data_IF_084599882828
#
_entry.id   IF_084599882828
#
_cell.length_a   1.000
_cell.length_b   1.000
_cell.length_c   1.000
_cell.angle_alpha   90.00
_cell.angle_beta   90.00
_cell.angle_gamma   90.00
#
_symmetry.space_group_name_H-M   'P 1'
#
loop_
_entity.id
_entity.type
_entity.pdbx_description
1 polymer ?
#
# COMPACT_ATOMS: atom_id res chain seq x y z
N UNK A 1 17.43 -12.24 24.01
CA UNK A 1 17.25 -12.10 22.42
C UNK A 1 17.21 -10.63 23.25
N UNK A 2 17.92 -9.90 22.03
CA UNK A 2 18.27 -8.37 22.22
C UNK A 2 17.01 -7.53 21.84
N UNK A 3 16.64 -6.61 22.70
CA UNK A 3 15.49 -5.65 22.63
C UNK A 3 15.26 -5.50 21.10
N UNK A 4 16.04 -5.40 19.69
CA UNK A 4 16.16 -5.11 18.85
C UNK A 4 15.42 -6.47 17.89
N UNK A 5 15.60 -7.64 18.22
CA UNK A 5 14.81 -8.72 17.62
C UNK A 5 13.88 -9.05 18.07
N UNK A 6 13.53 -8.65 19.86
CA UNK A 6 12.46 -8.49 20.36
C UNK A 6 11.52 -7.89 19.90
N UNK A 7 11.70 -6.56 19.08
CA UNK A 7 10.75 -5.65 18.47
C UNK A 7 10.49 -6.19 16.99
N UNK A 8 11.45 -6.54 16.44
CA UNK A 8 11.25 -7.32 14.92
C UNK A 8 10.35 -8.96 15.12
N UNK A 9 10.59 -9.41 16.10
CA UNK A 9 10.01 -10.40 15.95
C UNK A 9 8.24 -10.08 16.54
N UNK A 10 7.97 -9.23 17.21
CA UNK A 10 6.90 -8.75 17.58
C UNK A 10 6.03 -8.26 16.43
N UNK A 11 6.87 -7.50 15.55
CA UNK A 11 6.39 -6.72 14.27
C UNK A 11 6.11 -7.93 13.54
N UNK A 12 7.00 -8.78 12.93
CA UNK A 12 6.33 -10.29 12.51
C UNK A 12 4.66 -10.72 12.46
N UNK A 13 4.91 -10.91 13.99
CA UNK A 13 3.63 -11.49 14.28
C UNK A 13 2.58 -10.80 13.90
N UNK A 14 2.67 -9.24 14.37
CA UNK A 14 1.62 -8.03 13.96
C UNK A 14 1.50 -8.00 12.51
N UNK A 15 2.36 -7.71 11.62
CA UNK A 15 1.99 -7.96 10.55
C UNK A 15 1.35 -9.21 9.75
N UNK A 16 1.29 -10.66 10.10
CA UNK A 16 0.55 -11.89 10.03
C UNK A 16 -0.37 -11.32 10.32
N UNK A 17 -0.93 -11.16 11.38
CA UNK A 17 -2.22 -11.08 11.94
C UNK A 17 -3.01 -9.63 10.85
N UNK A 18 -2.21 -8.64 10.68
CA UNK A 18 -2.85 -7.79 10.15
C UNK A 18 -3.18 -8.14 8.55
N UNK A 19 -2.02 -8.77 8.29
CA UNK A 19 -2.12 -9.57 7.07
C UNK A 19 -3.39 -10.56 6.48
N UNK A 20 -3.87 -11.14 7.44
CA UNK A 20 -4.71 -12.01 7.51
C UNK A 20 -6.65 -11.16 7.16
N UNK A 21 -6.32 -10.15 7.83
CA UNK A 21 -7.23 -8.48 7.64
C UNK A 21 -7.33 -8.02 6.89
N UNK A 22 -5.90 -7.71 5.71
CA UNK A 22 -6.26 -7.42 4.75
C UNK A 22 -6.81 -8.05 3.68
N UNK A 23 -6.68 -9.52 3.55
CA UNK A 23 -6.93 -10.34 2.71
C UNK A 23 -8.65 -10.13 2.56
N UNK A 24 -9.01 -10.00 3.69
CA UNK A 24 -10.68 -9.55 4.03
C UNK A 24 -11.10 -7.89 3.55
N UNK A 25 -10.27 -6.59 3.66
CA UNK A 25 -10.40 -5.31 3.31
C UNK A 25 -10.35 -5.59 1.84
N UNK A 26 -8.91 -6.10 0.89
CA UNK A 26 -8.83 -6.72 -0.29
C UNK A 26 -10.50 -7.28 -0.89
N UNK A 27 -11.04 -7.79 -0.05
CA UNK A 27 -12.41 -8.44 -1.43
C UNK A 27 -13.26 -8.36 -0.91
N UNK A 28 -13.94 -7.31 -0.07
CA UNK A 28 -14.70 -6.81 1.08
C UNK A 28 -15.37 -5.49 0.38
N UNK A 29 -14.06 -4.42 0.47
CA UNK A 29 -14.02 -2.97 -0.23
C UNK A 29 -14.43 -2.37 -1.39
N UNK A 30 -13.86 -3.43 -2.16
CA UNK A 30 -14.29 -3.31 -3.93
C UNK A 30 -16.17 -3.42 -3.59
N UNK A 31 -16.10 -4.42 -3.52
CA UNK A 31 -18.30 -4.84 -3.12
C UNK A 31 -18.46 -4.00 -2.16
N UNK A 32 -18.30 -3.32 -1.60
CA UNK A 32 -18.72 -1.97 -0.40
C UNK A 32 -19.56 -2.74 0.52
N UNK A 33 -18.60 -4.11 0.92
CA UNK A 33 -18.66 -4.80 1.96
C UNK A 33 -18.51 -4.48 3.00
N UNK A 34 -19.45 -4.37 4.76
CA UNK A 34 -18.87 -4.53 6.04
C UNK A 34 -17.69 -5.53 6.41
N UNK A 35 -16.32 -5.26 6.40
CA UNK A 35 -15.30 -6.28 7.29
C UNK A 35 -15.57 -6.25 8.25
N UNK A 36 -16.07 -6.09 9.74
CA UNK A 36 -16.78 -6.46 10.60
C UNK A 36 -17.61 -7.92 10.51
N UNK A 37 -18.83 -7.71 9.31
CA UNK A 37 -19.71 -8.68 10.03
C UNK A 37 -19.97 -9.12 8.40
N UNK A 38 -20.40 -10.08 7.60
CA UNK A 38 -19.99 -11.42 8.61
C UNK A 38 -18.72 -11.65 9.54
N UNK A 39 -18.31 -13.05 9.75
CA UNK A 39 -17.61 -13.57 10.38
C UNK A 39 -17.24 -14.00 8.83
N UNK A 40 -15.71 -14.08 9.00
CA UNK A 40 -14.91 -15.29 8.08
C UNK A 40 -15.96 -16.70 7.60
N UNK A 41 -16.20 -16.53 6.27
CA UNK A 41 -16.86 -18.16 5.90
C UNK A 41 -16.21 -18.51 4.58
N UNK A 42 -16.30 -20.01 4.65
CA UNK A 42 -15.79 -20.86 3.15
C UNK A 42 -16.68 -20.33 2.09
N UNK A 43 -16.35 -19.75 0.68
CA UNK A 43 -17.19 -18.92 -0.11
C UNK A 43 -18.54 -20.20 -0.60
N UNK A 44 -17.79 -21.97 -0.52
CA UNK A 44 -18.56 -22.36 -1.08
C UNK A 44 -20.00 -23.16 -0.52
N UNK A 45 -18.76 -24.16 1.20
CA UNK A 45 -19.86 -24.70 2.27
C UNK A 45 -20.57 -23.75 2.91
N UNK A 46 -20.33 -22.20 2.92
CA UNK A 46 -21.17 -21.37 3.96
C UNK A 46 -20.25 -21.37 5.38
N UNK A 47 -19.73 -22.53 5.94
CA UNK A 47 -19.19 -22.92 6.90
C UNK A 47 -18.44 -21.50 7.64
N UNK A 48 -18.49 -20.92 8.72
CA UNK A 48 -17.74 -20.20 9.39
C UNK A 48 -16.50 -20.93 9.47
N UNK A 49 -15.56 -20.15 9.65
CA UNK A 49 -14.25 -20.59 9.62
C UNK A 49 -13.58 -19.96 11.28
N UNK A 50 -13.36 -21.45 12.10
CA UNK A 50 -13.37 -21.28 13.07
C UNK A 50 -11.52 -20.64 13.61
N UNK A 51 -11.33 -19.66 14.50
CA UNK A 51 -10.47 -18.57 15.32
C UNK A 51 -9.13 -19.52 14.89
N UNK A 52 -9.06 -20.69 15.62
CA UNK A 52 -7.22 -21.50 14.95
C UNK A 52 -7.36 -21.98 13.68
N UNK A 53 -8.47 -22.32 12.66
CA UNK A 53 -8.18 -21.91 11.37
C UNK A 53 -8.69 -20.49 10.58
N UNK A 54 -8.01 -19.85 11.56
CA UNK A 54 -7.91 -18.37 11.10
C UNK A 54 -6.52 -17.84 11.00
N UNK A 55 -5.23 -18.71 11.83
CA UNK A 55 -4.07 -18.14 12.13
C UNK A 55 -3.45 -17.92 11.38
N UNK A 56 -2.56 -17.09 10.58
CA UNK A 56 -2.23 -16.32 9.20
C UNK A 56 -0.82 -17.68 8.98
N UNK A 57 -1.01 -17.99 7.68
CA UNK A 57 0.27 -19.12 6.91
C UNK A 57 0.29 -20.40 7.97
N UNK A 58 0.00 -20.39 8.84
CA UNK A 58 0.26 -21.77 9.80
C UNK A 58 -1.28 -22.86 9.25
N UNK A 59 -2.04 -22.16 9.56
CA UNK A 59 -3.85 -22.54 9.15
C UNK A 59 -3.62 -23.41 7.43
N UNK A 60 -2.88 -22.59 6.75
CA UNK A 60 -3.18 -22.86 5.75
C UNK A 60 -2.21 -23.93 5.32
N UNK A 61 -1.05 -24.20 5.78
CA UNK A 61 -0.35 -24.78 6.08
C UNK A 61 -0.83 -26.39 6.64
N UNK A 62 -1.38 -26.34 7.77
CA UNK A 62 -1.63 -27.48 8.72
C UNK A 62 -2.73 -28.36 7.74
N UNK A 63 -3.77 -27.08 7.18
CA UNK A 63 -5.16 -27.70 6.88
C UNK A 63 -4.84 -28.21 5.15
N UNK A 64 -3.31 -28.30 4.57
CA UNK A 64 -2.59 -28.80 3.38
C UNK A 64 -3.61 -27.82 1.93
N UNK A 65 -3.49 -26.60 2.90
CA UNK A 65 -4.77 -25.86 1.60
C UNK A 65 -6.12 -25.85 1.46
N UNK A 66 -6.62 -26.53 2.13
CA UNK A 66 -8.08 -27.24 2.07
C UNK A 66 -9.14 -26.43 3.20
N UNK A 67 -10.13 -26.19 2.63
CA UNK A 67 -11.14 -26.22 3.54
C UNK A 67 -11.46 -27.29 4.49
N UNK A 68 -11.68 -27.53 6.00
CA UNK A 68 -11.86 -28.45 6.88
C UNK A 68 -13.14 -29.09 6.70
N UNK A 69 -13.77 -28.32 5.96
CA UNK A 69 -15.65 -28.79 5.94
C UNK A 69 -15.67 -29.17 4.79
N UNK A 70 -15.27 -28.99 3.30
CA UNK A 70 -15.42 -29.18 1.93
C UNK A 70 -14.16 -29.76 1.31
N UNK A 71 -13.14 -29.46 1.71
CA UNK A 71 -12.27 -30.09 1.32
C UNK A 71 -11.48 -28.93 0.11
N UNK A 72 -12.62 -27.81 -0.29
CA UNK A 72 -11.80 -27.22 -1.21
C UNK A 72 -10.90 -26.80 -1.29
N UNK A 73 -10.05 -26.29 -2.16
CA UNK A 73 -8.62 -25.65 -2.38
C UNK A 73 -8.61 -24.36 -1.86
N UNK A 74 -7.65 -23.68 -0.87
CA UNK A 74 -7.80 -22.19 0.12
C UNK A 74 -6.79 -21.87 -1.19
N UNK A 75 -6.61 -20.80 -2.11
CA UNK A 75 -5.99 -20.17 -2.58
C UNK A 75 -4.88 -19.73 -2.37
N UNK A 76 -3.67 -19.87 -3.10
CA UNK A 76 -2.16 -19.50 -2.25
C UNK A 76 -1.62 -18.00 -2.35
N UNK A 77 -2.75 -16.54 -2.59
CA UNK A 77 -2.47 -15.92 -2.81
C UNK A 77 -2.88 -15.38 -0.95
N UNK A 78 -3.58 -15.89 -0.41
CA UNK A 78 -3.91 -15.91 1.17
C UNK A 78 -2.53 -16.08 2.26
N UNK A 79 -1.88 -17.08 2.13
CA UNK A 79 -0.84 -16.77 2.62
C UNK A 79 0.32 -15.98 2.08
N UNK A 80 0.18 -15.80 0.89
CA UNK A 80 1.11 -14.72 0.43
C UNK A 80 0.88 -13.19 0.82
N UNK A 81 -0.16 -12.76 1.31
CA UNK A 81 -0.62 -11.61 1.02
C UNK A 81 -0.18 -11.65 3.15
N UNK A 82 -0.86 -12.39 3.72
CA UNK A 82 -0.26 -12.75 4.66
C UNK A 82 1.19 -12.53 5.30
N UNK A 83 1.96 -13.32 4.36
CA UNK A 83 3.71 -13.19 3.93
C UNK A 83 4.42 -11.71 3.74
N UNK A 84 3.85 -11.33 3.10
CA UNK A 84 4.14 -10.08 2.33
C UNK A 84 4.06 -8.81 3.61
N UNK A 85 2.73 -9.14 4.26
CA UNK A 85 2.76 -8.35 5.04
C UNK A 85 3.73 -7.98 6.44
N UNK A 86 4.00 -9.39 7.07
CA UNK A 86 4.97 -9.61 7.75
C UNK A 86 6.60 -9.38 7.12
N UNK A 87 7.02 -9.06 6.24
CA UNK A 87 8.12 -8.84 5.56
C UNK A 87 8.04 -7.55 5.59
N UNK A 88 6.98 -6.67 5.50
CA UNK A 88 6.95 -5.45 5.25
C UNK A 88 6.80 -4.77 6.58
N UNK A 89 6.14 -5.37 7.99
CA UNK A 89 6.62 -5.17 8.87
C UNK A 89 7.67 -4.98 9.78
N UNK A 90 8.05 -6.51 9.21
CA UNK A 90 9.87 -6.66 9.59
C UNK A 90 10.89 -6.27 9.46
N UNK A 91 10.46 -5.65 7.93
CA UNK A 91 11.74 -4.80 7.20
C UNK A 91 11.60 -3.53 7.96
N UNK A 92 10.50 -2.79 8.05
CA UNK A 92 10.16 -1.61 8.77
C UNK A 92 10.99 -1.55 10.51
N UNK A 93 10.77 -2.58 11.06
CA UNK A 93 10.63 -2.73 12.66
C UNK A 93 12.52 -3.08 12.41
N UNK A 94 13.14 -4.02 11.28
CA UNK A 94 14.54 -3.68 11.56
C UNK A 94 15.39 -2.59 10.96
N UNK A 95 14.58 -1.56 10.25
CA UNK A 95 15.31 -0.47 9.67
C UNK A 95 15.25 0.63 10.51
N UNK A 96 13.59 0.74 11.63
CA UNK A 96 13.81 1.87 12.43
C UNK A 96 13.26 1.64 13.95
N UNK A 97 13.57 0.04 14.16
CA UNK A 97 13.63 -0.46 15.74
C UNK A 97 12.13 0.05 16.53
N UNK A 98 12.24 0.33 17.71
CA UNK A 98 11.06 0.88 18.21
C UNK A 98 11.23 2.24 18.35
N UNK A 99 10.47 2.77 17.50
CA UNK A 99 10.12 4.01 16.33
C UNK A 99 8.52 4.39 16.18
N UNK A 100 8.38 5.66 15.97
CA UNK A 100 7.10 6.02 15.28
C UNK A 100 7.04 5.79 14.22
N UNK A 101 8.16 6.00 13.26
CA UNK A 101 8.38 5.43 12.15
C UNK A 101 8.58 4.01 11.55
N UNK A 102 8.64 3.01 12.47
CA UNK A 102 8.72 1.58 12.46
C UNK A 102 6.69 1.55 11.54
N UNK A 103 5.75 1.96 12.19
CA UNK A 103 4.41 1.72 12.46
C UNK A 103 3.98 2.71 11.30
N UNK A 104 4.34 4.26 11.04
CA UNK A 104 4.22 4.51 9.75
C UNK A 104 4.90 3.56 8.63
N UNK A 105 5.93 3.61 8.74
CA UNK A 105 5.95 2.43 7.34
C UNK A 105 5.66 1.12 7.24
N UNK A 106 5.50 0.86 8.24
CA UNK A 106 4.95 -1.08 7.99
C UNK A 106 3.13 -0.76 7.47
N UNK A 107 1.88 0.77 8.52
CA UNK A 107 0.96 0.70 7.47
C UNK A 107 1.14 1.28 6.28
N UNK A 108 2.13 2.24 5.99
CA UNK A 108 2.21 2.75 4.54
C UNK A 108 2.42 1.53 4.06
N UNK A 109 3.65 0.44 3.77
CA UNK A 109 3.51 -0.35 2.64
C UNK A 109 2.17 -1.93 2.86
N UNK A 110 1.71 -1.49 3.67
CA UNK A 110 0.49 -2.51 4.01
C UNK A 110 -0.63 -1.57 3.22
N UNK A 111 -0.88 -0.34 3.28
CA UNK A 111 -1.95 0.00 2.84
C UNK A 111 -1.44 0.10 0.79
N UNK A 112 0.02 -0.04 0.48
CA UNK A 112 0.31 0.20 -0.79
C UNK A 112 0.26 -1.41 -1.57
N UNK A 113 0.07 -2.31 -0.61
CA UNK A 113 0.17 -3.89 -0.83
C UNK A 113 -1.34 -4.05 -1.04
N UNK A 114 -2.42 -2.97 -0.25
CA UNK A 114 -3.70 -3.70 -0.55
C UNK A 114 -3.89 -3.16 -2.08
N UNK A 115 -4.05 -1.76 -1.77
CA UNK A 115 -4.07 -0.91 -3.19
C UNK A 115 -3.44 -2.16 -4.44
N UNK A 116 -2.55 -2.63 -4.43
CA UNK A 116 -1.47 -3.41 -5.62
C UNK A 116 -2.91 -4.21 -5.97
N UNK A 117 -3.00 -5.00 -4.44
CA UNK A 117 -3.71 -6.28 -5.00
C UNK A 117 -5.34 -5.98 -5.61
N UNK A 118 -5.70 -5.05 -4.73
CA UNK A 118 -6.99 -4.43 -5.74
C UNK A 118 -7.14 -3.87 -7.01
N UNK A 119 -5.96 -3.22 -7.24
CA UNK A 119 -5.86 -2.65 -8.36
C UNK A 119 -5.80 -4.18 -9.68
N UNK A 120 -4.91 -4.66 -9.47
CA UNK A 120 -4.07 -5.67 -9.93
C UNK A 120 -5.68 -6.46 -10.56
N UNK A 121 -7.02 -6.67 -9.44
CA UNK A 121 -7.56 -7.81 -9.65
C UNK A 121 -9.03 -7.48 -10.42
N UNK A 122 -9.69 -6.23 -9.36
CA UNK A 122 -10.54 -5.83 -10.18
C UNK A 122 -10.57 -4.05 -10.60
N UNK A 123 -9.51 -3.41 -10.53
CA UNK A 123 -9.22 -2.31 -10.94
C UNK A 123 -9.44 -1.02 -10.18
N UNK A 124 -9.65 -1.44 -8.85
CA UNK A 124 -10.18 -0.47 -8.34
C UNK A 124 -9.68 0.15 -7.14
N UNK A 125 -9.02 1.03 -6.48
CA UNK A 125 -8.84 1.78 -5.01
C UNK A 125 -9.90 2.22 -4.43
N UNK A 126 -10.09 1.22 -3.22
CA UNK A 126 -11.09 1.86 -2.34
C UNK A 126 -10.39 2.92 -1.55
N UNK A 127 -11.85 3.83 -1.53
CA UNK A 127 -11.72 4.99 -0.99
C UNK A 127 -10.87 4.89 0.51
N UNK A 128 -11.04 3.28 1.21
CA UNK A 128 -10.80 3.58 2.42
C UNK A 128 -9.15 3.00 2.62
N UNK A 129 -8.45 2.10 1.96
CA UNK A 129 -7.06 2.69 1.27
C UNK A 129 -6.54 3.96 1.28
N UNK A 130 -7.40 4.50 0.26
CA UNK A 130 -6.97 5.96 -0.37
C UNK A 130 -7.40 7.05 0.65
N UNK A 131 -8.82 7.76 0.66
CA UNK A 131 -8.80 8.67 1.78
C UNK A 131 -8.65 7.87 3.32
N UNK A 132 -8.36 7.10 3.68
CA UNK A 132 -8.37 6.56 5.26
C UNK A 132 -6.54 6.39 4.92
N UNK A 133 -6.22 5.93 4.29
CA UNK A 133 -4.59 6.47 4.18
C UNK A 133 -4.22 7.82 4.51
N UNK A 134 -4.64 8.88 3.57
CA UNK A 134 -4.81 10.13 3.52
C UNK A 134 -4.75 10.73 4.88
N UNK A 135 -5.99 10.28 5.76
CA UNK A 135 -6.09 10.92 7.18
C UNK A 135 -5.10 10.25 7.81
N UNK A 136 -4.43 8.67 7.60
CA UNK A 136 -3.15 8.30 8.72
C UNK A 136 -2.18 8.84 8.27
N UNK A 137 -1.57 9.13 7.07
CA UNK A 137 -1.14 9.75 7.17
C UNK A 137 -0.35 11.38 7.42
N UNK A 138 -1.43 12.33 7.52
CA UNK A 138 -1.59 13.40 8.14
C UNK A 138 -1.33 13.28 9.88
N UNK A 139 -1.72 12.08 10.14
CA UNK A 139 -2.33 12.01 11.65
C UNK A 139 -0.79 11.48 11.99
N UNK A 140 0.15 10.52 11.31
CA UNK A 140 1.79 10.24 11.39
C UNK A 140 2.39 11.42 11.26
N UNK A 141 2.04 12.17 10.80
CA UNK A 141 2.65 13.65 10.21
C UNK A 141 2.58 14.52 11.85
N UNK A 142 1.49 14.64 12.16
CA UNK A 142 0.82 15.18 13.12
C UNK A 142 1.79 14.76 14.60
N UNK A 143 1.44 13.03 14.91
CA UNK A 143 2.09 12.84 15.99
C UNK A 143 3.65 12.92 15.91
N UNK A 144 4.35 12.93 14.87
CA UNK A 144 5.69 12.98 14.76
C UNK A 144 5.89 14.65 15.46
N UNK A 145 5.46 15.29 14.01
CA UNK A 145 5.97 16.87 14.78
C UNK A 145 5.61 17.30 16.71
N UNK A 146 4.47 16.77 17.09
CA UNK A 146 4.52 17.10 18.51
C UNK A 146 4.50 16.40 19.13
N UNK A 147 4.58 14.17 19.03
CA UNK A 147 4.91 14.30 20.06
C UNK A 147 6.04 13.43 20.23
N UNK A 148 6.91 13.09 19.47
CA UNK A 148 8.55 13.27 19.34
C UNK A 148 9.42 14.26 19.22
N UNK A 149 10.03 14.60 20.33
CA UNK A 149 10.69 15.80 20.63
C UNK A 149 12.07 15.72 19.29
N UNK A 150 12.26 13.69 19.18
CA UNK A 150 13.32 14.66 18.07
C UNK A 150 12.84 14.10 16.94
N UNK A 151 12.21 13.86 15.50
CA UNK A 151 11.51 13.97 14.60
C UNK A 151 12.96 12.76 13.74
N UNK A 152 12.85 11.63 13.33
CA UNK A 152 13.39 10.88 12.56
C UNK A 152 13.98 11.69 10.92
N UNK A 153 15.15 12.30 10.67
CA UNK A 153 15.76 12.90 9.63
C UNK A 153 14.33 13.01 8.56
N UNK A 154 13.73 11.80 8.32
CA UNK A 154 12.80 11.40 7.09
C UNK A 154 11.85 11.70 7.36
N UNK A 155 11.26 12.65 8.39
CA UNK A 155 9.95 12.51 9.24
C UNK A 155 9.30 13.41 8.37
N UNK A 156 8.18 12.96 7.56
CA UNK A 156 7.59 14.50 7.13
C UNK A 156 6.45 14.93 7.82
N UNK A 157 6.68 16.19 8.13
CA UNK A 157 6.27 17.33 9.17
C UNK A 157 4.65 17.23 8.73
N UNK A 158 3.86 18.16 9.83
CA UNK A 158 2.38 17.95 9.30
C UNK A 158 2.12 18.92 8.25
N UNK A 159 2.61 20.06 8.21
CA UNK A 159 2.16 20.88 6.99
C UNK A 159 3.30 20.46 5.36
N UNK A 160 3.91 20.25 5.86
CA UNK A 160 4.33 18.62 4.89
C UNK A 160 3.41 18.01 3.90
N UNK A 161 2.92 17.01 4.93
CA UNK A 161 1.79 16.05 4.50
C UNK A 161 0.57 16.79 4.26
N UNK A 162 0.48 17.54 4.61
CA UNK A 162 -1.01 18.71 4.02
C UNK A 162 -0.44 19.35 2.39
N UNK A 163 0.67 19.95 1.75
CA UNK A 163 1.24 20.43 1.00
C UNK A 163 0.92 19.39 0.14
N UNK A 164 1.72 17.70 0.79
CA UNK A 164 2.07 16.93 0.08
C UNK A 164 0.80 16.08 -0.49
N UNK A 165 -0.30 16.06 0.26
CA UNK A 165 -1.54 15.23 0.28
C UNK A 165 -2.37 16.89 -1.15
N UNK A 166 -2.80 17.72 -1.05
CA UNK A 166 -2.85 18.70 -1.72
C UNK A 166 -2.18 18.87 -2.98
N UNK A 167 -0.80 18.65 -3.59
CA UNK A 167 0.00 18.90 -4.77
C UNK A 167 0.19 17.31 -5.40
N UNK A 168 0.03 16.03 -4.68
CA UNK A 168 -0.55 14.49 -5.05
C UNK A 168 -2.19 14.80 -5.69
N UNK A 169 -2.83 15.15 -5.30
CA UNK A 169 -4.36 15.14 -5.45
C UNK A 169 -4.31 16.15 -6.91
N UNK A 170 -3.99 17.28 -6.49
CA UNK A 170 -3.87 18.20 -7.59
C UNK A 170 -3.19 18.35 -8.86
N UNK A 171 -2.29 17.70 -8.76
CA UNK A 171 -1.11 17.16 -10.03
C UNK A 171 -1.87 16.03 -10.60
N UNK A 172 -2.62 15.05 -10.38
CA UNK A 172 -3.26 13.94 -11.07
C UNK A 172 -4.64 14.59 -11.11
N UNK A 173 -5.42 15.57 -10.23
CA UNK A 173 -6.39 15.88 -10.69
C UNK A 173 -6.05 16.53 -12.19
N UNK A 174 -5.07 17.34 -12.56
CA UNK A 174 -4.84 18.25 -13.28
C UNK A 174 -4.78 18.18 -14.57
N UNK A 175 -3.77 16.44 -14.28
CA UNK A 175 -3.78 15.55 -15.81
C UNK A 175 -4.90 15.14 -16.17
N UNK A 176 -5.89 14.23 -14.94
CA UNK A 176 -6.68 13.50 -15.18
C UNK A 176 -7.69 14.75 -16.48
N UNK A 177 -7.84 16.28 -15.39
CA UNK A 177 -9.06 16.88 -16.96
C UNK A 177 -8.19 17.38 -17.68
N UNK A 178 -7.07 17.94 -17.60
CA UNK A 178 -6.47 17.93 -19.30
C UNK A 178 -6.51 17.37 -20.30
N UNK A 179 -6.03 15.65 -19.54
CA UNK A 179 -6.46 14.29 -20.56
C UNK A 179 -7.67 14.38 -20.82
N UNK A 180 -8.63 14.74 -20.39
CA UNK A 180 -9.86 14.06 -20.28
C UNK A 180 -10.37 15.38 -21.59
N UNK A 181 -9.97 16.91 -21.62
CA UNK A 181 -10.42 17.43 -22.47
C UNK A 181 -9.56 16.79 -23.63
N UNK A 182 -8.37 16.56 -23.72
CA UNK A 182 -7.87 16.41 -24.81
C UNK A 182 -8.14 15.22 -25.28
N UNK A 183 -8.71 14.07 -24.95
CA UNK A 183 -9.10 12.87 -25.52
C UNK A 183 -10.43 12.58 -25.75
N UNK A 184 -11.04 12.96 -24.80
CA UNK A 184 -12.43 13.55 -25.27
C UNK A 184 -13.33 12.09 -24.47
N UNK A 185 -12.37 11.67 -23.63
CA UNK A 185 -12.74 10.51 -22.72
C UNK A 185 -11.98 10.46 -21.17
N UNK A 186 -12.74 9.77 -20.57
CA UNK A 186 -11.99 9.60 -19.14
C UNK A 186 -10.09 9.19 -19.45
N UNK A 187 -9.78 10.34 -18.88
CA UNK A 187 -8.17 9.70 -19.41
C UNK A 187 -7.11 9.17 -17.99
N UNK A 188 -8.28 9.10 -16.85
CA UNK A 188 -7.64 8.86 -15.38
C UNK A 188 -8.58 8.24 -14.47
N UNK A 189 -8.32 7.14 -13.97
CA UNK A 189 -9.22 6.87 -12.76
C UNK A 189 -9.32 7.50 -11.77
N UNK A 190 -10.53 7.67 -10.80
CA UNK A 190 -10.55 8.85 -9.29
C UNK A 190 -10.22 7.93 -8.16
N UNK A 191 -9.94 7.14 -8.50
CA UNK A 191 -9.14 6.02 -7.39
C UNK A 191 -7.52 6.66 -7.28
N UNK A 192 -6.82 6.59 -8.36
CA UNK A 192 -5.77 7.51 -8.50
C UNK A 192 -5.29 8.63 -8.16
N UNK A 193 -6.29 9.06 -8.50
CA UNK A 193 -5.92 10.54 -8.27
C UNK A 193 -6.15 10.81 -6.40
N UNK A 194 -7.00 9.97 -5.79
CA UNK A 194 -6.86 10.12 -4.49
C UNK A 194 -5.81 9.14 -3.73
N UNK A 195 -5.42 8.65 -4.52
CA UNK A 195 -4.25 7.51 -4.02
C UNK A 195 -2.75 8.56 -3.73
N UNK A 196 -2.71 9.25 -4.58
CA UNK A 196 -1.68 9.97 -5.14
C UNK A 196 -1.76 11.24 -3.50
N UNK A 197 -3.06 11.18 -3.28
CA UNK A 197 -3.50 11.97 -1.70
C UNK A 197 -2.38 11.75 -1.11
N UNK A 198 -2.61 10.67 -0.90
CA UNK A 198 -2.42 9.54 0.05
C UNK A 198 -1.08 9.27 0.36
N UNK A 199 -0.43 9.51 -0.56
CA UNK A 199 1.21 9.07 -1.04
C UNK A 199 1.60 10.54 -0.21
N UNK A 200 1.43 11.58 -1.47
CA UNK A 200 1.63 13.09 -0.61
C UNK A 200 1.68 12.97 0.80
N UNK A 201 0.34 12.28 1.52
CA UNK A 201 0.49 12.64 2.88
C UNK A 201 1.77 11.80 3.84
N UNK A 202 1.93 10.50 2.96
CA UNK A 202 3.41 10.43 3.70
C UNK A 202 4.56 10.11 2.86
N UNK A 203 4.90 10.70 2.13
CA UNK A 203 6.28 11.04 1.09
C UNK A 203 6.08 12.78 1.04
N UNK A 204 5.16 13.60 1.51
CA UNK A 204 5.29 15.05 1.05
C UNK A 204 5.44 14.77 -0.81
N UNK A 205 5.06 16.37 -0.77
CA UNK A 205 5.26 17.17 -2.33
C UNK A 205 6.53 16.30 -2.91
N UNK A 206 7.64 16.26 -2.63
CA UNK A 206 8.86 15.67 -3.40
C UNK A 206 8.80 14.33 -3.89
N UNK A 207 7.88 13.47 -2.49
CA UNK A 207 7.98 12.32 -3.05
C UNK A 207 6.73 11.66 -3.93
N UNK A 208 5.93 13.16 -4.14
CA UNK A 208 4.41 12.66 -4.98
C UNK A 208 5.30 12.91 -6.50
N UNK A 209 6.00 13.56 -6.90
CA UNK A 209 6.84 14.03 -8.11
C UNK A 209 7.82 12.68 -8.68
N UNK A 210 8.60 12.31 -7.21
CA UNK A 210 9.55 11.44 -7.64
C UNK A 210 8.76 10.09 -7.93
N UNK A 211 7.55 9.39 -6.81
CA UNK A 211 6.39 8.20 -7.03
C UNK A 211 5.95 8.41 -8.65
N UNK A 212 5.58 9.74 -9.06
CA UNK A 212 4.44 9.50 -10.58
C UNK A 212 5.43 9.57 -11.68
N UNK A 213 6.86 10.00 -11.46
CA UNK A 213 7.84 9.64 -12.55
C UNK A 213 8.56 8.02 -12.31
N UNK A 214 8.17 7.54 -11.23
CA UNK A 214 8.80 5.58 -11.39
C UNK A 214 7.92 5.24 -11.74
N UNK A 215 6.66 5.47 -11.23
CA UNK A 215 5.11 4.91 -11.40
C UNK A 215 5.01 4.57 -12.80
N UNK A 216 5.13 5.78 -13.87
CA UNK A 216 4.77 6.43 -14.99
C UNK A 216 6.25 5.63 -15.50
N UNK A 217 7.35 5.45 -15.34
CA UNK A 217 8.43 4.79 -16.07
C UNK A 217 8.31 3.34 -16.17
N UNK A 218 7.78 2.65 -15.11
CA UNK A 218 8.24 1.46 -15.05
C UNK A 218 6.60 0.93 -15.47
N UNK A 219 5.45 1.76 -15.71
CA UNK A 219 4.27 1.43 -16.54
C UNK A 219 4.35 1.73 -17.83
N UNK A 220 5.22 2.12 -18.27
CA UNK A 220 5.56 2.51 -19.35
C UNK A 220 6.67 1.34 -20.12
N UNK A 221 7.43 1.16 -19.36
CA UNK A 221 8.45 -0.09 -19.47
C UNK A 221 7.81 -1.44 -19.76
N UNK A 222 6.27 -1.59 -18.98
CA UNK A 222 5.79 -2.77 -19.31
C UNK A 222 4.82 -2.66 -20.25
N UNK A 223 4.49 -1.69 -20.17
CA UNK A 223 2.40 -1.59 -20.95
C UNK A 223 3.51 -1.22 -22.47
N UNK A 224 4.54 -0.58 -22.72
CA UNK A 224 4.52 0.02 -24.47
C UNK A 224 4.76 -1.56 -25.28
N UNK A 225 5.72 -2.15 -24.56
CA UNK A 225 6.18 -3.01 -25.16
C UNK A 225 4.79 -4.22 -25.97
N UNK A 226 3.88 -4.23 -24.65
CA UNK A 226 2.68 -5.39 -24.64
C UNK A 226 1.76 -4.32 -25.81
N UNK A 227 1.39 -3.35 -25.43
CA UNK A 227 0.84 -2.79 -26.60
C UNK A 227 1.46 -2.56 -28.29
N UNK A 228 2.59 -2.09 -28.37
CA UNK A 228 3.29 -3.15 -29.78
C UNK A 228 3.48 -4.57 -29.97
N UNK A 229 3.14 -4.63 -29.36
CA UNK A 229 3.07 -6.43 -29.57
C UNK A 229 1.70 -7.05 -29.91
N UNK A 230 0.26 -5.74 -29.77
CA UNK A 230 -0.80 -5.85 -30.41
C UNK A 230 -1.86 -6.31 -29.52
N UNK A 231 -1.49 -6.12 -28.15
CA UNK A 231 -1.95 -6.70 -26.55
C UNK A 231 -2.84 -5.46 -25.88
N UNK A 232 -3.98 -5.43 -26.64
CA UNK A 232 -4.90 -3.74 -25.65
C UNK A 232 -5.30 -4.91 -24.47
N UNK A 233 -4.77 -4.47 -23.37
CA UNK A 233 -4.92 -4.71 -22.05
C UNK A 233 -5.31 -3.22 -21.42
N UNK A 234 -6.32 -3.21 -20.37
CA UNK A 234 -6.37 -1.86 -19.67
C UNK A 234 -5.31 -2.17 -18.43
N UNK A 235 -4.78 -1.27 -18.39
CA UNK A 235 -3.35 -0.73 -17.39
C UNK A 235 -3.68 -0.46 -16.07
N UNK A 236 -4.04 -0.87 -14.78
CA UNK A 236 -3.62 -1.19 -13.48
C UNK A 236 -2.99 -0.10 -13.06
N UNK A 237 -2.87 1.15 -13.23
CA UNK A 237 -2.00 2.23 -13.12
C UNK A 237 -1.67 2.49 -11.61
N UNK A 238 -2.73 2.07 -10.23
CA UNK A 238 -2.30 1.93 -9.29
C UNK A 238 -1.30 1.47 -8.37
N UNK A 239 -0.91 0.00 -9.62
CA UNK A 239 -0.01 -0.82 -9.21
C UNK A 239 1.65 -0.21 -9.45
N UNK A 240 2.00 0.46 -10.21
CA UNK A 240 2.59 1.19 -10.32
C UNK A 240 3.46 2.00 -9.81
N UNK A 241 2.06 3.07 -9.53
CA UNK A 241 2.35 4.18 -8.78
C UNK A 241 2.83 3.51 -7.02
N UNK A 242 1.81 2.39 -6.46
CA UNK A 242 2.48 1.29 -5.43
C UNK A 242 3.80 1.22 -5.18
N UNK A 243 4.20 0.54 -6.31
CA UNK A 243 5.32 0.18 -6.51
C UNK A 243 6.30 1.51 -6.84
N UNK A 244 6.29 2.63 -7.11
CA UNK A 244 7.21 3.75 -7.25
C UNK A 244 7.02 4.29 -5.67
N UNK A 245 6.01 4.41 -4.90
CA UNK A 245 5.72 4.98 -3.50
C UNK A 245 6.57 3.84 -3.01
N UNK A 246 6.69 2.66 -3.21
CA UNK A 246 7.25 1.75 -1.94
C UNK A 246 9.21 2.65 -2.48
N UNK A 247 9.43 2.11 -3.86
CA UNK A 247 10.45 2.86 -3.91
C UNK A 247 11.34 4.05 -3.82
N UNK A 248 10.25 5.60 -3.65
CA UNK A 248 10.47 6.29 -2.93
C UNK A 248 10.63 6.59 -1.46
N UNK A 249 9.79 5.57 -0.71
CA UNK A 249 9.95 5.14 1.01
C UNK A 249 11.47 4.95 0.79
N UNK A 250 11.63 4.03 0.00
CA UNK A 250 13.13 3.04 0.23
C UNK A 250 14.48 3.43 0.13
N UNK A 251 14.61 4.53 -1.35
CA UNK A 251 15.38 5.34 -2.48
C UNK A 251 15.38 6.28 -1.95
N UNK A 252 14.32 7.08 -1.86
CA UNK A 252 14.04 8.70 -2.36
C UNK A 252 14.91 9.52 -1.39
N UNK A 253 14.91 9.86 -0.10
CA UNK A 253 15.70 10.14 0.19
C UNK A 253 17.57 10.48 -0.48
N UNK A 254 17.87 9.11 -0.50
CA UNK A 254 19.30 9.28 -1.03
C UNK A 254 19.55 9.70 -2.80
N UNK A 255 18.19 9.49 -3.36
CA UNK A 255 17.91 10.35 -4.60
C UNK A 255 17.79 11.81 -4.70
N UNK A 256 16.99 12.07 -3.35
CA UNK A 256 16.51 13.69 -3.82
C UNK A 256 18.28 14.36 -3.61
N UNK A 257 18.79 14.01 -2.04
CA UNK A 257 20.48 14.32 -1.96
C UNK A 257 21.25 13.90 -3.04
N UNK A 258 21.28 13.36 -3.46
CA UNK A 258 22.67 13.18 -5.06
C UNK A 258 22.03 13.92 -6.07
N UNK A 259 20.53 14.49 -6.13
CA UNK A 259 20.19 14.97 -7.06
C UNK A 259 20.44 16.65 -7.02
N UNK A 260 20.64 16.96 -5.60
CA UNK A 260 20.40 18.15 -4.81
C UNK A 260 22.10 18.32 -5.13
N UNK A 261 22.80 16.96 -4.65
CA UNK A 261 24.51 17.67 -4.46
C UNK A 261 25.10 17.24 -6.41
N UNK A 262 24.31 16.88 -6.93
CA UNK A 262 25.14 17.05 -8.75
C UNK A 262 24.65 17.91 -9.12
N UNK A 263 23.48 18.45 -9.22
CA UNK A 263 22.68 19.55 -10.42
C UNK A 263 22.17 20.71 -9.81
N UNK A 264 22.28 21.07 -8.45
CA UNK A 264 22.36 22.06 -7.65
C UNK A 264 23.18 22.96 -7.01
N UNK A 265 24.64 22.26 -7.08
CA UNK A 265 25.78 22.72 -6.38
C UNK A 265 27.08 22.90 -8.23
#
# INVERSE_FOLDING_TARGET
MSPHTYVVVMAGILGLLIGSFLNVCIVRWPALESVVKPRSRCPQCGNLIAWYDNIPVVSWIMLRAKCRHCALPIPWRYPLIEAATALIWIGAAWTYGYNLETLRAAVFGTILLGIAVTDAREYIIPDEFSLGGTALGIVFAFAASWLVGQPHPHAVLWLQALVGAAAGFGLLWLVAYVGTKALGKDAMGGGDIKMMAMIGAFLGWQGVLLTLFLGALLGTLIFLPLKLAGRDRLVPFGIFLAIGAAACWIAGPAILEWYRDTLLT
#
